data_IF_529325714675
#
_entry.id   IF_529325714675
#
_cell.length_a   1.000
_cell.length_b   1.000
_cell.length_c   1.000
_cell.angle_alpha   90.00
_cell.angle_beta   90.00
_cell.angle_gamma   90.00
#
_symmetry.space_group_name_H-M   'P 1'
#
loop_
_entity.id
_entity.type
_entity.pdbx_description
1 polymer ?
#
# COMPACT_ATOMS: atom_id res chain seq x y z
N UNK A 1 8.98 11.95 -20.80
CA UNK A 1 8.23 11.59 -19.96
C UNK A 1 7.54 10.28 -20.13
N UNK A 2 7.75 8.90 -19.52
CA UNK A 2 6.96 7.57 -19.48
C UNK A 2 6.09 8.16 -18.73
N UNK A 3 4.80 7.63 -19.18
CA UNK A 3 3.40 7.50 -18.17
C UNK A 3 3.14 5.95 -17.35
N UNK A 4 3.39 5.56 -16.24
CA UNK A 4 3.09 4.48 -15.85
C UNK A 4 1.52 4.62 -15.37
N UNK A 5 0.70 3.40 -15.98
CA UNK A 5 -0.63 3.46 -15.29
C UNK A 5 -0.62 2.47 -13.86
N UNK A 6 -0.89 2.82 -12.64
CA UNK A 6 -1.32 1.46 -11.43
C UNK A 6 -2.82 1.47 -11.73
N UNK A 7 -3.14 0.61 -12.47
CA UNK A 7 -4.68 0.26 -12.02
C UNK A 7 -4.98 -0.76 -11.53
N UNK A 8 -4.70 -0.53 -9.88
CA UNK A 8 -5.23 -1.44 -9.01
C UNK A 8 -5.67 -2.68 -8.92
N UNK A 9 -7.62 -2.28 -9.28
CA UNK A 9 -8.41 -2.98 -9.26
C UNK A 9 -9.32 -3.70 -10.83
N UNK A 10 -8.31 -3.46 -11.86
CA UNK A 10 -8.49 -3.60 -13.29
C UNK A 10 -7.80 -4.97 -13.49
N UNK A 11 -6.93 -6.16 -13.00
CA UNK A 11 -6.46 -6.55 -13.16
C UNK A 11 -6.92 -7.73 -14.18
N UNK A 12 -6.99 -7.53 -15.52
CA UNK A 12 -7.26 -8.76 -16.80
C UNK A 12 -5.98 -8.33 -17.92
N UNK A 13 -4.69 -8.16 -17.59
CA UNK A 13 -4.17 -8.73 -18.83
C UNK A 13 -3.54 -6.93 -19.13
N UNK A 14 -2.52 -6.34 -18.62
CA UNK A 14 -1.47 -5.23 -18.98
C UNK A 14 -0.59 -4.90 -17.90
N UNK A 15 0.12 -5.55 -17.51
CA UNK A 15 1.51 -4.68 -16.64
C UNK A 15 2.89 -4.93 -17.24
N UNK A 16 3.12 -3.51 -17.81
CA UNK A 16 4.69 -3.52 -17.93
C UNK A 16 5.10 -2.99 -16.42
N UNK A 17 5.95 -3.61 -15.77
CA UNK A 17 6.75 -2.86 -14.76
C UNK A 17 6.08 -3.19 -13.30
N UNK A 18 5.95 -4.26 -12.55
CA UNK A 18 6.17 -4.79 -11.29
C UNK A 18 5.83 -5.69 -10.91
N UNK A 19 6.16 -6.71 -11.64
CA UNK A 19 5.68 -8.30 -10.72
C UNK A 19 6.52 -8.18 -9.35
N UNK A 20 5.84 -7.76 -8.16
CA UNK A 20 6.70 -8.20 -6.87
C UNK A 20 5.47 -9.42 -6.85
N UNK A 21 6.47 -10.65 -6.18
CA UNK A 21 5.77 -12.16 -6.34
C UNK A 21 4.69 -12.04 -5.03
N UNK A 22 4.23 -12.61 -5.66
CA UNK A 22 2.67 -13.19 -4.95
C UNK A 22 1.30 -13.74 -5.98
N UNK A 23 1.11 -14.86 -5.39
CA UNK A 23 0.68 -16.13 -6.11
C UNK A 23 -0.61 -15.22 -6.59
N UNK A 24 -1.17 -15.53 -7.98
CA UNK A 24 -2.50 -14.96 -8.38
C UNK A 24 -4.14 -15.34 -7.08
N UNK A 25 -4.20 -14.10 -6.44
CA UNK A 25 -5.48 -14.02 -6.16
C UNK A 25 -5.84 -12.91 -5.35
N UNK A 26 -6.34 -12.02 -6.04
CA UNK A 26 -6.71 -10.34 -4.77
C UNK A 26 -6.45 -10.76 -3.27
N UNK A 27 -5.93 -9.70 -2.64
CA UNK A 27 -5.80 -9.19 -1.06
C UNK A 27 -4.85 -9.54 -0.22
N UNK A 28 -3.49 -9.09 -0.29
CA UNK A 28 -2.74 -8.96 0.17
C UNK A 28 -3.14 -7.33 0.78
N UNK A 29 -3.34 -7.13 1.79
CA UNK A 29 -3.83 -6.22 2.85
C UNK A 29 -2.68 -5.61 3.56
N UNK A 30 -1.66 -5.42 2.71
CA UNK A 30 -0.06 -5.11 3.49
C UNK A 30 0.07 -3.56 3.12
N UNK A 31 -1.00 -2.86 3.24
CA UNK A 31 -0.64 -1.48 2.34
C UNK A 31 0.33 -1.03 1.95
N UNK A 32 0.32 -1.95 0.67
CA UNK A 32 1.55 -1.38 -0.65
C UNK A 32 3.07 -1.46 -0.27
N UNK A 33 2.91 -2.18 0.96
CA UNK A 33 4.70 -3.05 1.50
C UNK A 33 5.50 -3.20 0.53
N UNK A 34 4.51 -4.68 0.02
CA UNK A 34 5.32 -5.25 -1.15
C UNK A 34 5.59 -4.71 -2.39
N UNK A 35 4.99 -3.07 -2.64
CA UNK A 35 5.02 -2.84 -3.93
C UNK A 35 6.42 -1.88 -3.89
N UNK A 36 6.22 -1.18 -2.78
CA UNK A 36 7.27 -0.05 -1.81
C UNK A 36 8.29 -1.19 -1.85
N UNK A 37 8.71 -2.25 -1.32
CA UNK A 37 9.81 -3.16 -1.20
C UNK A 37 10.69 -3.61 -2.66
N UNK A 38 9.78 -4.04 -3.53
CA UNK A 38 10.05 -4.17 -4.90
C UNK A 38 10.48 -3.14 -5.33
N UNK A 39 10.30 -1.95 -4.83
CA UNK A 39 10.75 -0.82 -5.98
C UNK A 39 12.24 0.06 -5.00
N UNK A 40 12.69 -1.09 -4.13
CA UNK A 40 14.14 -0.88 -3.21
C UNK A 40 13.36 -0.03 -2.14
N UNK A 41 12.35 0.13 -1.38
CA UNK A 41 12.23 0.85 -0.78
C UNK A 41 12.52 0.08 0.90
N UNK A 42 13.12 0.54 2.13
CA UNK A 42 13.06 -0.25 3.32
C UNK A 42 12.53 -0.25 4.20
N UNK A 43 11.42 -1.21 4.50
CA UNK A 43 10.37 -1.18 6.02
C UNK A 43 10.98 -1.98 7.08
N UNK A 44 11.73 -1.23 8.13
CA UNK A 44 12.41 -1.41 8.87
C UNK A 44 11.98 -1.45 9.87
N UNK A 45 12.30 -2.34 11.58
CA UNK A 45 12.23 -2.82 12.48
C UNK A 45 12.93 -1.71 13.38
N UNK A 46 12.04 -1.49 14.61
CA UNK A 46 13.10 -1.32 15.62
C UNK A 46 14.79 -1.26 15.99
N UNK A 47 14.45 -2.17 15.50
CA UNK A 47 16.04 -3.35 15.70
C UNK A 47 16.87 -2.89 14.29
N UNK A 48 16.39 -2.28 13.24
CA UNK A 48 17.43 -2.11 12.08
C UNK A 48 16.89 -2.66 10.91
N UNK A 49 16.32 -4.05 11.22
CA UNK A 49 15.90 -5.27 10.56
C UNK A 49 14.67 -5.17 9.45
N UNK A 50 14.73 -5.63 8.35
CA UNK A 50 13.52 -6.23 7.52
C UNK A 50 12.32 -6.60 7.69
N UNK A 51 11.06 -5.55 8.17
CA UNK A 51 9.87 -6.56 8.39
C UNK A 51 9.42 -7.43 7.43
N UNK A 52 9.11 -8.25 8.24
CA UNK A 52 8.60 -9.58 7.44
C UNK A 52 7.12 -9.19 7.02
N UNK A 53 7.03 -10.22 5.38
CA UNK A 53 5.66 -10.12 4.12
C UNK A 53 4.29 -9.98 5.13
N UNK A 54 3.50 -9.22 4.71
CA UNK A 54 1.86 -9.11 5.26
C UNK A 54 1.84 -8.00 6.02
N UNK A 55 0.25 -7.62 6.24
CA UNK A 55 -0.29 -6.52 6.69
C UNK A 55 -0.18 -6.73 7.87
N UNK A 56 -0.13 -7.54 8.87
CA UNK A 56 0.05 -7.68 10.19
C UNK A 56 1.48 -7.19 10.93
N UNK A 57 2.42 -7.86 10.22
CA UNK A 57 4.23 -7.63 10.43
C UNK A 57 3.86 -6.22 10.55
N UNK A 58 3.19 -5.00 9.42
CA UNK A 58 3.27 -4.10 9.40
C UNK A 58 3.33 -2.89 10.91
N UNK A 59 2.43 -3.93 12.20
CA UNK A 59 2.83 -3.18 13.54
C UNK A 59 4.29 -3.03 14.17
N UNK A 60 5.18 -3.92 13.83
CA UNK A 60 6.61 -4.20 13.97
C UNK A 60 7.20 -2.71 13.07
N UNK A 61 6.76 -1.83 12.04
CA UNK A 61 7.83 -1.24 11.50
C UNK A 61 7.84 0.12 12.41
N UNK A 62 8.87 0.57 12.33
CA UNK A 62 9.32 1.74 13.06
C UNK A 62 10.04 3.01 12.28
N UNK A 63 10.42 2.42 10.89
CA UNK A 63 10.68 3.46 9.98
C UNK A 63 10.57 2.72 8.29
N UNK A 64 10.41 3.46 7.23
CA UNK A 64 10.10 3.60 6.01
C UNK A 64 11.85 4.63 5.36
N UNK A 65 12.26 3.85 4.44
CA UNK A 65 13.19 4.62 3.80
C UNK A 65 13.00 4.48 2.46
N UNK A 66 12.65 5.69 1.62
CA UNK A 66 11.83 5.97 0.20
C UNK A 66 12.77 5.38 -0.66
N UNK A 67 14.30 6.68 -0.32
CA UNK A 67 14.80 7.28 -1.50
C UNK A 67 15.17 6.22 -2.24
N UNK A 68 15.61 4.99 -2.65
CA UNK A 68 15.80 4.09 -3.78
C UNK A 68 14.28 3.73 -4.66
N UNK A 69 13.34 4.13 -3.54
CA UNK A 69 11.98 3.68 -4.85
C UNK A 69 11.71 4.71 -5.21
N UNK A 70 12.39 6.24 -4.69
CA UNK A 70 11.74 7.31 -5.22
C UNK A 70 12.45 7.74 -6.76
N UNK A 71 13.92 7.05 -6.24
CA UNK A 71 15.11 7.10 -7.33
C UNK A 71 14.31 6.26 -8.53
N UNK A 72 14.11 5.33 -8.71
CA UNK A 72 13.92 4.15 -8.95
C UNK A 72 12.58 4.60 -10.27
N UNK A 73 11.87 5.56 -9.24
CA UNK A 73 10.57 6.23 -10.22
C UNK A 73 11.28 7.38 -11.03
N UNK A 74 12.04 8.09 -10.51
CA UNK A 74 12.48 9.29 -11.26
C UNK A 74 11.97 9.68 -13.12
N UNK A 75 11.75 11.17 -13.06
CA UNK A 75 11.04 11.10 -14.52
C UNK A 75 10.14 10.10 -15.03
N UNK A 76 9.59 9.49 -13.85
CA UNK A 76 8.08 8.56 -14.31
C UNK A 76 7.15 9.25 -14.04
N UNK A 77 6.50 9.38 -15.12
CA UNK A 77 4.21 10.34 -13.85
C UNK A 77 3.96 8.76 -14.27
N UNK A 78 3.37 8.63 -12.58
CA UNK A 78 2.72 7.48 -11.82
C UNK A 78 1.18 8.11 -12.01
N UNK A 79 0.30 7.16 -11.93
CA UNK A 79 -0.95 7.35 -12.26
C UNK A 79 -2.05 6.20 -11.57
N UNK A 80 -2.65 6.49 -10.60
CA UNK A 80 -3.59 5.57 -9.94
C UNK A 80 -4.33 5.71 -10.47
N UNK A 81 -5.41 5.13 -10.90
CA UNK A 81 -6.69 4.73 -12.24
C UNK A 81 -7.38 3.93 -11.31
N UNK A 82 -8.43 4.13 -10.39
CA UNK A 82 -9.00 3.38 -9.32
C UNK A 82 -10.85 3.84 -9.67
N UNK A 83 -11.30 2.61 -9.89
CA UNK A 83 -12.63 3.06 -9.41
C UNK A 83 -13.18 2.75 -7.97
N UNK A 84 -12.30 2.82 -7.12
CA UNK A 84 -12.77 2.47 -5.56
C UNK A 84 -12.22 3.35 -4.90
N UNK A 85 -12.82 4.14 -3.93
CA UNK A 85 -12.74 5.51 -3.44
C UNK A 85 -12.49 5.33 -1.98
N UNK A 86 -12.20 3.84 -1.64
CA UNK A 86 -12.09 3.33 0.06
C UNK A 86 -10.75 4.27 0.38
N UNK A 87 -10.48 4.57 1.60
CA UNK A 87 -9.04 5.32 2.47
C UNK A 87 -8.81 4.00 2.82
N UNK A 88 -7.01 4.24 3.06
CA UNK A 88 -6.68 2.80 3.81
C UNK A 88 -7.17 2.16 4.90
N UNK A 89 -7.63 3.19 5.90
CA UNK A 89 -7.95 3.30 7.25
C UNK A 89 -9.75 3.64 7.77
N UNK A 90 -9.75 3.02 8.94
CA UNK A 90 -11.67 3.36 9.30
C UNK A 90 -12.11 2.28 8.92
N UNK A 91 -13.66 2.91 9.37
CA UNK A 91 -14.87 2.15 8.60
C UNK A 91 -15.12 1.74 6.91
N UNK A 92 -14.32 2.67 6.54
CA UNK A 92 -14.52 2.20 5.33
C UNK A 92 -13.38 1.58 4.76
N UNK A 93 -11.83 1.41 5.14
CA UNK A 93 -10.68 1.33 4.81
C UNK A 93 -10.65 -0.04 4.74
N UNK A 94 -9.31 -0.48 3.96
CA UNK A 94 -9.07 -1.66 3.51
C UNK A 94 -9.33 -3.19 4.12
N UNK A 95 -9.03 -3.15 5.81
CA UNK A 95 -8.75 -4.07 6.74
C UNK A 95 -10.36 -4.30 6.83
N UNK A 96 -11.53 -3.52 7.33
CA UNK A 96 -12.87 -3.55 7.00
C UNK A 96 -14.10 -3.59 5.70
N UNK A 97 -12.99 -3.89 4.18
CA UNK A 97 -13.94 -3.73 3.56
C UNK A 97 -13.68 -5.04 3.18
N UNK A 98 -12.01 -5.27 3.09
CA UNK A 98 -11.58 -6.58 2.36
C UNK A 98 -10.91 -7.56 3.19
N UNK A 99 -10.76 -7.66 4.64
CA UNK A 99 -10.93 -8.47 5.69
C UNK A 99 -11.77 -9.55 5.49
N UNK A 100 -11.29 -10.18 6.40
CA UNK A 100 -11.94 -11.97 6.17
C UNK A 100 -13.64 -11.24 7.20
N UNK A 101 -14.56 -11.79 6.37
CA UNK A 101 -16.02 -11.38 6.89
C UNK A 101 -16.57 -12.25 7.49
N UNK A 102 -15.91 -13.37 8.24
CA UNK A 102 -16.51 -14.49 9.24
C UNK A 102 -16.10 -13.92 10.87
N UNK A 103 -17.27 -14.30 11.66
CA UNK A 103 -17.33 -14.09 13.07
C UNK A 103 -16.15 -14.49 13.80
N UNK A 104 -15.00 -15.17 13.59
CA UNK A 104 -13.95 -15.83 14.54
C UNK A 104 -12.94 -15.01 13.93
N UNK A 105 -12.86 -13.97 12.73
CA UNK A 105 -11.98 -12.85 12.12
C UNK A 105 -11.97 -12.15 12.86
N UNK A 106 -12.79 -11.17 13.42
CA UNK A 106 -12.97 -9.74 13.99
C UNK A 106 -11.61 -9.62 14.69
N UNK A 107 -10.83 -10.79 15.25
CA UNK A 107 -9.44 -10.30 15.75
C UNK A 107 -8.42 -9.54 14.87
N UNK A 108 -8.53 -10.63 13.74
CA UNK A 108 -7.38 -10.62 13.10
C UNK A 108 -7.69 -9.25 12.02
N UNK A 109 -8.63 -8.68 11.58
CA UNK A 109 -9.35 -7.48 10.73
C UNK A 109 -9.34 -6.76 11.91
N UNK A 110 -9.36 -6.78 13.61
CA UNK A 110 -8.90 -5.36 13.99
C UNK A 110 -7.30 -4.93 14.22
N UNK A 111 -6.79 -5.98 14.35
CA UNK A 111 -5.24 -6.81 14.24
C UNK A 111 -4.86 -5.95 12.79
N UNK A 112 -4.98 -6.23 11.70
CA UNK A 112 -4.93 -5.38 10.33
C UNK A 112 -5.22 -4.17 10.78
N UNK A 113 -6.69 -3.82 11.00
CA UNK A 113 -6.58 -2.59 10.95
C UNK A 113 -5.77 -1.66 11.68
N UNK A 114 -5.57 -2.00 13.16
CA UNK A 114 -4.29 -1.09 13.54
C UNK A 114 -3.02 -1.39 13.10
N UNK A 115 -2.17 -2.69 12.56
CA UNK A 115 -1.14 -2.71 11.65
C UNK A 115 -1.35 -1.26 10.72
N UNK A 116 -2.37 -1.44 9.68
CA UNK A 116 -2.22 -0.31 8.82
C UNK A 116 -2.71 0.92 8.74
N UNK A 117 -3.03 1.25 10.41
CA UNK A 117 -2.91 2.69 10.75
C UNK A 117 -1.70 2.91 11.26
N UNK A 118 -0.59 1.99 12.07
CA UNK A 118 0.39 2.40 12.57
C UNK A 118 1.17 2.63 11.34
N UNK A 119 1.25 1.68 9.91
CA UNK A 119 1.86 1.59 9.21
C UNK A 119 1.83 2.97 8.58
N UNK A 120 0.54 3.50 8.14
CA UNK A 120 0.07 5.28 7.76
C UNK A 120 0.72 6.16 8.91
N UNK A 121 1.06 6.03 9.64
CA UNK A 121 1.60 7.11 10.65
C UNK A 121 3.06 6.91 10.67
N UNK A 122 3.55 5.48 10.76
CA UNK A 122 5.06 6.01 10.13
C UNK A 122 5.56 6.51 8.70
N UNK A 123 4.59 6.08 7.91
CA UNK A 123 4.33 6.77 6.20
C UNK A 123 4.20 8.22 6.61
N UNK A 124 3.49 8.84 7.12
CA UNK A 124 2.73 10.30 7.26
C UNK A 124 4.48 10.91 7.80
N UNK A 125 5.17 10.29 9.00
CA UNK A 125 6.18 11.30 9.45
C UNK A 125 7.29 10.83 8.63
N UNK A 126 7.24 9.74 8.04
CA UNK A 126 8.73 9.87 7.10
C UNK A 126 8.42 10.87 5.32
N UNK A 127 7.26 10.66 4.78
CA UNK A 127 6.65 11.35 3.63
C UNK A 127 6.46 12.79 4.26
N UNK A 128 5.99 13.51 5.68
CA UNK A 128 5.83 14.83 6.23
C UNK A 128 4.39 14.65 5.17
N UNK A 129 3.73 14.02 4.76
CA UNK A 129 2.29 13.98 4.00
C UNK A 129 1.40 12.36 4.35
N UNK A 130 -0.26 13.24 5.08
CA UNK A 130 -0.83 11.89 5.43
C UNK A 130 -1.71 11.50 3.64
N UNK A 131 -1.46 10.16 3.60
CA UNK A 131 -2.43 9.68 2.49
C UNK A 131 -3.85 8.74 3.21
N UNK A 132 -3.59 8.82 4.38
CA UNK A 132 -4.42 7.32 4.77
C UNK A 132 -5.85 7.84 4.51
N UNK A 133 -6.76 8.87 4.43
CA UNK A 133 -7.88 9.29 3.83
C UNK A 133 -7.84 9.71 2.35
N UNK A 134 -6.61 9.81 1.48
CA UNK A 134 -7.05 10.09 0.32
C UNK A 134 -7.75 9.10 -0.45
N UNK A 135 -8.82 9.55 -1.22
CA UNK A 135 -9.44 8.74 -2.40
C UNK A 135 -8.56 7.73 -2.85
N UNK A 136 -9.00 6.37 -3.23
CA UNK A 136 -7.94 5.15 -3.61
C UNK A 136 -7.21 4.74 -3.06
N UNK A 137 -6.80 5.27 -1.70
CA UNK A 137 -5.71 4.92 -0.56
C UNK A 137 -5.79 3.30 -0.56
N UNK A 138 -6.97 3.17 -0.05
CA UNK A 138 -7.43 1.43 0.17
C UNK A 138 -7.18 0.74 -0.74
N UNK A 139 -6.98 0.73 -2.50
CA UNK A 139 -6.93 0.46 -3.83
C UNK A 139 -5.97 -0.87 -3.75
N UNK A 140 -6.47 -2.18 -3.69
CA UNK A 140 -5.56 -3.60 -3.78
C UNK A 140 -4.92 -3.63 -2.29
N UNK A 141 -5.74 -3.71 -1.77
CA UNK A 141 -4.94 -3.97 -0.37
C UNK A 141 -3.86 -2.78 0.14
N UNK A 142 -4.14 -1.99 -0.29
CA UNK A 142 -2.86 -0.69 0.01
C UNK A 142 -2.08 -0.04 -0.59
N UNK A 143 -1.98 -0.68 -1.76
CA UNK A 143 -1.18 -0.41 -3.10
C UNK A 143 -1.20 1.14 -3.26
N UNK A 144 -2.55 1.81 -3.52
CA UNK A 144 -2.93 3.04 -3.84
C UNK A 144 -1.85 3.87 -2.61
N UNK A 145 -1.75 3.64 -1.38
CA UNK A 145 -0.95 4.70 -0.61
C UNK A 145 0.32 4.34 -0.70
N UNK A 146 0.87 3.10 -1.26
CA UNK A 146 2.04 2.84 -2.20
C UNK A 146 2.73 3.98 -3.07
N UNK A 147 1.29 4.13 -4.17
CA UNK A 147 1.24 5.01 -5.65
C UNK A 147 1.29 6.29 -5.23
N UNK A 148 0.74 6.87 -4.08
CA UNK A 148 0.31 7.85 -3.76
C UNK A 148 1.85 8.85 -3.03
N UNK A 149 2.62 7.55 -2.17
CA UNK A 149 3.56 8.17 -1.87
C UNK A 149 4.96 8.63 -2.44
N UNK A 150 4.75 7.79 -3.59
CA UNK A 150 5.56 8.15 -4.94
C UNK A 150 5.67 9.10 -5.57
N UNK A 151 4.40 9.75 -5.57
CA UNK A 151 3.99 10.70 -6.06
C UNK A 151 3.03 10.46 -7.44
N UNK A 152 1.94 9.41 -7.76
CA UNK A 152 1.67 9.27 -8.19
C UNK A 152 -0.09 10.27 -8.01
N UNK A 153 -0.54 10.73 -9.34
CA UNK A 153 -1.89 11.24 -9.25
C UNK A 153 -2.53 10.13 -9.46
N UNK A 154 -3.88 10.74 -8.35
CA UNK A 154 -4.91 10.09 -8.62
C UNK A 154 -6.11 9.98 -9.65
N UNK A 155 -6.72 9.10 -10.13
CA UNK A 155 -7.65 9.32 -11.59
C UNK A 155 -8.89 8.50 -10.84
N UNK A 156 -9.75 8.93 -10.96
CA UNK A 156 -11.18 8.11 -10.37
C UNK A 156 -11.48 7.50 -12.06
N UNK A 157 -12.20 5.90 -11.80
CA UNK A 157 -11.81 5.66 -13.38
C UNK A 157 -13.45 5.16 -13.63
#
# INVERSE_FOLDING_TARGET
MPTVLIAPDKFEGSLAAAEAVGDGGSASADGGAGFLAGLGAQLLDAARSAVSDGGVALSSIASVDLAAALDSMDGVHLMLDSEVDNPLTGPKGTAAVYGPQKSDESEQVRELAASLTHFADVVAVTTRSDYRDHAGAGAAGGTGVAALVLGAEFRPA
#
